data_IF_004651991097
#
_entry.id   IF_004651991097
#
_cell.length_a   1.000
_cell.length_b   1.000
_cell.length_c   1.000
_cell.angle_alpha   90.00
_cell.angle_beta   90.00
_cell.angle_gamma   90.00
#
_symmetry.space_group_name_H-M   'P 1'
#
loop_
_entity.id
_entity.type
_entity.pdbx_description
1 polymer ?
#
# COMPACT_ATOMS: atom_id res chain seq x y z
N UNK A 1 12.45 -0.43 -19.98
CA UNK A 1 11.63 -0.76 -18.41
C UNK A 1 11.27 -2.35 -17.49
N UNK A 2 11.16 -2.82 -18.38
CA UNK A 2 10.59 -4.00 -17.46
C UNK A 2 12.27 -4.87 -16.87
N UNK A 3 13.84 -4.31 -16.78
CA UNK A 3 14.97 -4.61 -16.36
C UNK A 3 15.08 -4.15 -15.27
N UNK A 4 14.57 -2.37 -14.90
CA UNK A 4 13.80 -1.38 -13.86
C UNK A 4 13.38 -2.44 -12.87
N UNK A 5 12.05 -2.87 -13.49
CA UNK A 5 11.14 -3.88 -12.27
C UNK A 5 11.54 -4.39 -11.83
N UNK A 6 12.36 -5.41 -12.78
CA UNK A 6 12.40 -7.11 -12.16
C UNK A 6 14.06 -6.55 -11.26
N UNK A 7 14.51 -5.97 -11.14
CA UNK A 7 15.43 -5.06 -10.62
C UNK A 7 14.94 -4.57 -8.79
N UNK A 8 13.78 -4.13 -9.23
CA UNK A 8 13.17 -4.02 -7.96
C UNK A 8 12.69 -4.92 -7.66
N UNK A 9 12.19 -6.07 -7.98
CA UNK A 9 11.57 -6.99 -7.17
C UNK A 9 12.70 -7.76 -7.02
N UNK A 10 13.61 -7.77 -7.27
CA UNK A 10 14.47 -8.51 -6.71
C UNK A 10 15.39 -8.17 -5.34
N UNK A 11 15.44 -6.27 -5.39
CA UNK A 11 15.40 -5.61 -4.31
C UNK A 11 14.50 -6.11 -2.79
N UNK A 12 13.25 -6.21 -3.63
CA UNK A 12 11.93 -6.51 -2.83
C UNK A 12 12.39 -7.54 -2.05
N UNK A 13 13.04 -8.80 -2.46
CA UNK A 13 13.25 -10.47 -1.94
C UNK A 13 14.28 -9.55 -0.35
N UNK A 14 14.91 -8.76 -0.37
CA UNK A 14 15.71 -8.69 0.61
C UNK A 14 15.00 -7.99 2.01
N UNK A 15 13.61 -7.69 1.41
CA UNK A 15 13.06 -6.86 2.85
C UNK A 15 12.35 -7.81 3.88
N UNK A 16 11.62 -7.50 4.90
CA UNK A 16 10.74 -8.12 6.11
C UNK A 16 9.61 -8.51 5.39
N UNK A 17 9.08 -8.13 4.12
CA UNK A 17 7.39 -8.55 3.74
C UNK A 17 7.84 -10.02 3.10
N UNK A 18 9.07 -10.85 2.79
CA UNK A 18 9.10 -11.89 2.24
C UNK A 18 8.52 -13.09 3.64
N UNK A 19 8.92 -12.05 4.88
CA UNK A 19 8.18 -13.10 6.14
C UNK A 19 6.98 -13.09 6.55
N UNK A 20 5.74 -12.04 5.45
CA UNK A 20 4.43 -12.28 5.37
C UNK A 20 3.75 -12.64 4.10
N UNK A 21 3.56 -13.78 3.86
CA UNK A 21 3.05 -14.85 2.92
C UNK A 21 2.16 -14.18 2.31
N UNK A 22 1.20 -13.20 3.23
CA UNK A 22 -0.58 -13.13 2.59
C UNK A 22 -0.01 -11.61 2.76
N UNK A 23 -0.72 -10.82 1.51
CA UNK A 23 -0.80 -9.66 1.25
C UNK A 23 -2.23 -9.42 1.67
N UNK A 24 -2.09 -8.79 2.85
CA UNK A 24 -3.36 -8.38 3.48
C UNK A 24 -4.63 -7.37 2.20
N UNK A 25 -4.49 -7.20 1.36
CA UNK A 25 -5.23 -6.38 0.64
C UNK A 25 -5.89 -7.23 -0.60
N UNK A 26 -4.82 -8.37 -0.66
CA UNK A 26 -5.21 -9.37 -1.48
C UNK A 26 -6.37 -10.43 -1.29
N UNK A 27 -7.50 -10.53 -1.63
CA UNK A 27 -8.54 -11.46 -1.61
C UNK A 27 -8.26 -12.63 -1.80
N UNK A 28 -7.58 -13.40 -1.19
CA UNK A 28 -6.47 -14.58 -1.59
C UNK A 28 -7.31 -15.84 -1.31
N UNK A 29 -8.28 -15.86 -0.19
CA UNK A 29 -9.88 -16.91 -0.07
C UNK A 29 -10.40 -16.97 -1.20
N UNK A 30 -10.96 -15.55 -1.46
CA UNK A 30 -12.00 -15.61 -2.73
C UNK A 30 -11.28 -15.87 -4.09
N UNK A 31 -10.35 -15.55 -4.02
CA UNK A 31 -8.93 -15.41 -5.52
C UNK A 31 -9.16 -17.33 -5.95
N UNK A 32 -8.56 -17.90 -4.61
CA UNK A 32 -8.98 -19.40 -4.53
C UNK A 32 -9.87 -20.14 -4.87
N UNK A 33 -10.68 -19.90 -4.58
CA UNK A 33 -12.10 -20.60 -3.74
C UNK A 33 -12.68 -21.39 -5.08
N UNK A 34 -13.13 -22.60 -5.08
CA UNK A 34 -13.02 -23.17 -6.34
C UNK A 34 -11.92 -23.68 -7.15
N UNK A 35 -11.16 -23.43 -6.59
CA UNK A 35 -9.42 -23.53 -7.14
C UNK A 35 -8.37 -24.76 -6.96
N UNK A 36 -8.58 -24.69 -5.46
CA UNK A 36 -7.96 -25.20 -4.58
C UNK A 36 -8.72 -26.62 -4.05
N UNK A 37 -7.91 -27.66 -3.22
CA UNK A 37 -8.22 -28.27 -2.71
C UNK A 37 -8.88 -27.91 -1.31
N UNK A 38 -9.59 -28.42 -0.23
CA UNK A 38 -9.55 -28.34 1.14
C UNK A 38 -8.39 -28.69 1.95
N UNK A 39 -7.70 -29.57 1.77
CA UNK A 39 -6.63 -30.22 2.33
C UNK A 39 -5.42 -29.02 1.41
N UNK A 40 -5.13 -28.64 0.31
CA UNK A 40 -4.31 -27.16 0.05
C UNK A 40 -4.26 -26.27 0.58
N UNK A 41 -5.68 -25.93 0.92
CA UNK A 41 -5.90 -24.61 1.66
C UNK A 41 -5.39 -24.42 2.98
N UNK A 42 -6.03 -25.79 3.99
CA UNK A 42 -5.61 -25.98 5.02
C UNK A 42 -4.02 -26.04 5.27
N UNK A 43 -3.59 -26.97 4.11
CA UNK A 43 -1.59 -26.63 3.97
C UNK A 43 -1.30 -24.80 4.29
N UNK A 44 -1.86 -24.14 3.43
CA UNK A 44 -1.26 -22.55 2.91
C UNK A 44 -1.90 -22.00 4.14
N UNK A 45 -3.02 -21.90 4.97
CA UNK A 45 -3.25 -21.08 6.50
C UNK A 45 -2.42 -21.94 7.46
N UNK A 46 -2.34 -22.97 7.52
CA UNK A 46 -1.12 -23.74 8.62
C UNK A 46 0.11 -23.05 8.33
N UNK A 47 0.45 -22.52 6.89
CA UNK A 47 1.79 -22.09 6.46
C UNK A 47 1.89 -20.44 6.92
N UNK A 48 0.96 -19.81 6.56
CA UNK A 48 0.77 -18.44 7.19
C UNK A 48 1.00 -18.35 8.54
N UNK A 49 0.48 -19.04 9.33
CA UNK A 49 0.45 -18.88 10.79
C UNK A 49 1.67 -19.21 11.27
N UNK A 50 2.52 -20.23 10.42
CA UNK A 50 3.86 -20.70 11.15
C UNK A 50 4.41 -19.45 10.56
N UNK A 51 4.21 -18.68 9.34
CA UNK A 51 5.16 -17.47 8.91
C UNK A 51 5.38 -16.48 9.65
N UNK A 52 3.90 -15.98 10.44
CA UNK A 52 3.69 -15.03 11.44
C UNK A 52 4.67 -15.47 12.41
N UNK A 53 4.32 -16.62 12.71
CA UNK A 53 5.01 -16.88 14.32
C UNK A 53 6.61 -16.71 14.13
N UNK A 54 7.06 -17.23 13.29
CA UNK A 54 8.99 -17.15 13.00
C UNK A 54 8.97 -15.54 12.34
N UNK A 55 8.22 -14.69 11.57
CA UNK A 55 8.25 -13.32 11.44
C UNK A 55 8.55 -12.34 13.11
N UNK A 56 7.54 -13.38 14.05
CA UNK A 56 7.74 -12.13 15.04
C UNK A 56 8.69 -12.48 15.85
N UNK A 57 9.61 -13.51 15.60
CA UNK A 57 10.77 -14.19 16.31
C UNK A 57 11.89 -12.92 15.80
N UNK A 58 11.79 -12.46 14.79
CA UNK A 58 12.69 -11.15 14.48
C UNK A 58 11.66 -9.81 14.19
N UNK A 59 10.94 -10.10 15.19
CA UNK A 59 9.86 -8.33 15.42
C UNK A 59 9.35 -7.80 13.77
N UNK A 60 8.58 -8.82 13.10
CA UNK A 60 8.60 -8.41 12.06
C UNK A 60 6.87 -8.96 12.07
N UNK A 61 6.03 -8.09 12.46
CA UNK A 61 5.12 -7.83 12.76
C UNK A 61 3.58 -7.35 11.80
N UNK A 62 3.00 -7.81 11.40
CA UNK A 62 1.63 -6.91 10.85
C UNK A 62 0.71 -5.98 11.69
N UNK A 63 0.62 -4.54 10.90
CA UNK A 63 0.02 -3.77 11.21
C UNK A 63 -1.28 -3.84 11.51
N UNK A 64 -2.51 -3.05 12.45
CA UNK A 64 -3.48 -3.30 12.42
C UNK A 64 -4.24 -3.57 11.57
N UNK A 65 -4.31 -2.41 10.32
CA UNK A 65 -4.53 -2.89 8.69
C UNK A 65 -4.78 -4.22 8.07
N UNK A 66 -3.49 -4.65 8.11
CA UNK A 66 -2.82 -6.27 7.91
C UNK A 66 -3.85 -6.86 8.52
N UNK A 67 -3.27 -7.13 9.24
CA UNK A 67 -4.23 -7.96 10.41
C UNK A 67 -5.72 -8.25 10.12
N UNK A 68 -6.28 -7.20 10.67
CA UNK A 68 -7.92 -6.88 10.58
C UNK A 68 -8.23 -6.93 9.25
N UNK A 69 -7.19 -6.75 8.19
CA UNK A 69 -8.03 -7.28 6.94
C UNK A 69 -7.85 -8.89 6.62
N UNK A 70 -6.95 -9.19 7.23
CA UNK A 70 -6.68 -11.17 7.17
C UNK A 70 -7.91 -11.63 7.83
N UNK A 71 -7.94 -10.96 9.30
CA UNK A 71 -9.35 -11.63 9.73
C UNK A 71 -10.83 -11.42 9.04
N UNK A 72 -10.67 -10.50 8.51
CA UNK A 72 -12.49 -10.15 7.49
C UNK A 72 -12.22 -10.89 6.71
N UNK A 73 -11.22 -11.38 5.82
CA UNK A 73 -11.64 -12.45 4.53
C UNK A 73 -11.49 -13.95 5.61
N UNK A 74 -10.95 -14.51 6.43
CA UNK A 74 -11.26 -15.61 6.82
C UNK A 74 -12.92 -15.42 7.28
N UNK A 75 -13.12 -14.32 8.34
CA UNK A 75 -14.69 -13.95 8.41
C UNK A 75 -15.95 -14.41 7.33
N UNK A 76 -15.37 -13.80 6.62
CA UNK A 76 -16.17 -13.71 5.21
C UNK A 76 -16.10 -14.98 4.14
N UNK A 77 -15.17 -15.92 4.37
CA UNK A 77 -15.20 -16.91 3.55
C UNK A 77 -15.92 -17.90 4.23
N UNK A 78 -16.59 -19.12 3.28
CA UNK A 78 -17.19 -20.31 3.87
C UNK A 78 -15.93 -21.38 3.53
N UNK A 79 -15.49 -21.16 4.06
CA UNK A 79 -14.04 -22.40 3.82
C UNK A 79 -14.23 -23.30 4.48
N UNK A 80 -14.16 -24.44 4.71
CA UNK A 80 -14.34 -25.87 5.53
C UNK A 80 -13.13 -26.31 5.64
N UNK A 81 -11.98 -25.46 6.42
CA UNK A 81 -10.97 -25.86 7.05
C UNK A 81 -10.24 -25.97 8.25
N UNK A 82 -9.79 -26.54 8.83
CA UNK A 82 -9.91 -26.37 10.59
C UNK A 82 -8.71 -25.63 10.80
N UNK A 83 -7.81 -25.57 10.15
CA UNK A 83 -6.98 -24.57 10.03
C UNK A 83 -7.43 -23.15 10.34
N UNK A 84 -8.50 -22.50 9.45
CA UNK A 84 -8.92 -21.31 9.75
C UNK A 84 -9.72 -20.86 11.23
N UNK A 85 -10.21 -21.26 11.76
CA UNK A 85 -10.66 -21.03 13.43
C UNK A 85 -9.43 -21.25 14.04
N UNK A 86 -8.39 -22.30 13.84
CA UNK A 86 -7.03 -21.86 14.36
C UNK A 86 -5.90 -20.57 14.23
N UNK A 87 -6.44 -20.25 12.78
CA UNK A 87 -5.68 -19.18 12.25
C UNK A 87 -6.34 -17.68 12.89
N UNK A 88 -7.23 -17.79 13.38
CA UNK A 88 -8.20 -16.79 13.08
C UNK A 88 -8.49 -16.42 14.63
N UNK A 89 -8.88 -17.24 15.48
CA UNK A 89 -7.97 -17.34 17.05
C UNK A 89 -6.77 -16.67 17.37
N UNK A 90 -5.62 -16.84 16.53
CA UNK A 90 -4.47 -16.96 16.39
C UNK A 90 -4.10 -15.15 16.28
N UNK A 91 -4.57 -14.66 15.07
CA UNK A 91 -5.18 -13.42 14.82
C UNK A 91 -5.76 -12.57 15.69
N UNK A 92 -6.95 -12.65 15.91
CA UNK A 92 -7.22 -12.12 17.59
C UNK A 92 -6.45 -11.98 18.48
N UNK A 93 -5.71 -12.76 18.84
CA UNK A 93 -4.51 -12.78 20.25
C UNK A 93 -2.94 -11.94 19.45
N UNK A 94 -3.07 -11.71 18.25
CA UNK A 94 -2.42 -11.18 17.66
C UNK A 94 -1.65 -9.68 17.63
N UNK A 95 -0.51 -9.68 18.45
CA UNK A 95 0.09 -8.49 18.47
C UNK A 95 0.53 -7.46 17.44
N UNK A 96 -0.59 -6.93 17.12
CA UNK A 96 0.34 -5.67 15.92
C UNK A 96 1.29 -4.53 16.24
N UNK A 97 1.57 -4.28 15.09
CA UNK A 97 2.86 -2.99 15.27
C UNK A 97 1.93 -2.03 15.50
N UNK A 98 2.47 -1.08 16.45
CA UNK A 98 2.01 0.23 16.44
C UNK A 98 1.81 1.37 15.31
N UNK A 99 2.83 1.37 14.24
CA UNK A 99 2.59 1.99 13.48
C UNK A 99 2.12 1.81 12.53
N UNK A 100 1.20 2.35 11.64
CA UNK A 100 1.32 1.42 9.84
C UNK A 100 2.09 1.27 8.91
N UNK A 101 3.15 2.19 9.27
CA UNK A 101 3.83 2.43 8.16
C UNK A 101 5.68 1.48 8.70
N UNK A 102 6.10 1.35 7.27
CA UNK A 102 7.02 0.84 7.01
C UNK A 102 8.34 0.67 8.41
N UNK A 103 8.47 2.16 8.94
CA UNK A 103 9.67 2.95 9.24
C UNK A 103 9.95 1.39 11.00
N UNK A 104 9.01 1.12 11.21
CA UNK A 104 8.75 0.25 12.05
C UNK A 104 9.45 -1.17 12.28
N UNK A 105 9.47 -1.66 10.82
CA UNK A 105 10.08 -2.20 10.42
C UNK A 105 11.45 -2.50 10.11
N UNK A 106 12.53 -4.05 10.38
CA UNK A 106 13.60 -3.82 10.48
C UNK A 106 14.23 -3.73 8.95
N UNK A 107 15.39 -2.72 8.68
CA UNK A 107 15.39 -2.00 7.26
C UNK A 107 14.48 -1.05 6.44
N UNK A 108 13.38 -0.41 7.39
CA UNK A 108 12.15 -0.15 6.88
C UNK A 108 12.30 1.32 6.15
N UNK A 109 13.14 2.15 6.89
CA UNK A 109 13.71 3.50 5.91
C UNK A 109 14.51 3.18 5.02
N UNK A 110 15.00 2.26 4.91
CA UNK A 110 15.88 1.68 3.45
C UNK A 110 14.89 0.76 2.41
N UNK A 111 14.21 0.09 2.48
CA UNK A 111 12.61 -0.31 2.41
C UNK A 111 12.21 0.37 1.50
N UNK A 112 11.56 1.93 2.37
CA UNK A 112 10.80 2.84 1.75
C UNK A 112 11.56 3.72 0.35
N UNK A 113 12.70 3.98 0.80
CA UNK A 113 13.05 4.74 -0.14
C UNK A 113 13.64 3.88 -1.17
N UNK A 114 14.17 2.45 -1.00
CA UNK A 114 13.34 1.62 -2.07
C UNK A 114 12.50 1.57 -3.34
N UNK A 115 11.28 1.84 -2.44
CA UNK A 115 9.65 1.92 -3.17
C UNK A 115 10.12 3.43 -3.97
N UNK A 116 10.27 4.02 -3.26
CA UNK A 116 10.54 5.99 -3.52
C UNK A 116 11.41 5.78 -4.99
N UNK A 117 12.59 5.24 -4.84
CA UNK A 117 12.80 5.26 -6.42
C UNK A 117 12.34 4.50 -7.46
N UNK A 118 11.78 3.53 -6.84
CA UNK A 118 11.34 3.18 -7.86
C UNK A 118 9.91 3.22 -8.76
N UNK A 119 9.14 3.83 -8.35
CA UNK A 119 7.92 4.38 -8.12
C UNK A 119 8.00 5.96 -8.67
N UNK A 120 9.17 6.53 -8.07
CA UNK A 120 8.64 7.94 -8.26
C UNK A 120 10.25 8.47 -8.42
N UNK A 121 10.81 7.53 -9.18
CA UNK A 121 12.31 7.92 -9.71
C UNK A 121 13.16 9.43 -8.49
N UNK A 122 12.96 9.41 -7.51
CA UNK A 122 13.71 10.33 -6.43
C UNK A 122 14.75 9.03 -5.81
N UNK A 123 15.88 9.87 -5.91
CA UNK A 123 17.42 9.53 -5.07
C UNK A 123 17.40 10.12 -3.79
N UNK A 124 17.12 11.10 -3.42
CA UNK A 124 16.98 12.37 -2.59
C UNK A 124 15.95 11.63 -1.32
N UNK A 125 16.74 12.09 -0.09
CA UNK A 125 16.08 11.56 1.15
C UNK A 125 14.39 12.16 1.10
N UNK A 126 14.22 10.69 1.86
CA UNK A 126 12.40 11.47 2.03
C UNK A 126 12.17 12.76 2.86
N UNK A 127 13.27 13.51 3.47
CA UNK A 127 13.00 14.90 4.21
C UNK A 127 13.03 15.67 3.25
N UNK A 128 14.04 15.79 1.78
CA UNK A 128 14.13 16.53 0.86
C UNK A 128 12.79 16.29 0.22
N UNK A 129 12.08 15.65 -0.15
CA UNK A 129 11.10 15.01 -0.94
C UNK A 129 9.72 15.74 -0.24
N UNK A 130 9.79 15.58 1.24
CA UNK A 130 9.14 16.27 1.84
C UNK A 130 8.79 18.14 1.51
N UNK A 131 10.04 18.80 1.43
CA UNK A 131 9.99 19.88 1.81
C UNK A 131 9.87 20.17 0.42
N UNK A 132 10.30 19.40 -0.98
CA UNK A 132 10.24 19.40 -1.90
C UNK A 132 8.69 19.89 -2.49
N UNK A 133 7.52 18.42 -1.92
CA UNK A 133 5.94 18.71 -1.98
C UNK A 133 5.77 20.14 -0.88
N UNK A 134 5.80 20.36 -0.45
CA UNK A 134 5.70 21.21 0.61
C UNK A 134 5.60 23.41 -0.65
N UNK A 135 6.61 23.01 -1.44
CA UNK A 135 6.49 24.16 -2.23
C UNK A 135 5.90 23.91 -3.68
N UNK A 136 5.52 22.24 -4.06
CA UNK A 136 4.62 22.70 -4.98
C UNK A 136 3.07 22.51 -4.69
N UNK A 137 2.77 22.33 -3.52
CA UNK A 137 1.63 22.54 -2.49
C UNK A 137 1.10 24.25 -2.57
N UNK A 138 -0.44 23.86 -3.26
CA UNK A 138 -0.80 25.74 -3.39
C UNK A 138 -1.47 26.14 -2.29
N UNK A 139 -0.92 27.00 -1.54
CA UNK A 139 -1.54 27.77 -0.31
C UNK A 139 -2.56 28.03 -0.53
N UNK A 140 -3.59 28.32 -1.27
CA UNK A 140 -5.00 28.38 -1.66
C UNK A 140 -5.60 27.39 -2.12
N UNK A 141 -5.86 26.23 -1.83
CA UNK A 141 -6.33 24.99 -2.65
C UNK A 141 -8.17 25.17 -2.02
N UNK A 142 -8.79 25.15 -2.89
CA UNK A 142 -9.90 24.49 -2.22
C UNK A 142 -10.25 23.61 -1.48
N UNK A 143 -11.36 23.25 -0.47
CA UNK A 143 -11.25 21.72 -0.58
C UNK A 143 -11.55 20.96 -1.34
N UNK A 144 -10.82 19.61 -1.58
CA UNK A 144 -11.45 18.84 -2.05
C UNK A 144 -12.43 17.86 -2.27
N UNK A 145 -13.09 17.67 -2.54
CA UNK A 145 -14.34 16.51 -2.01
C UNK A 145 -14.17 15.20 -3.06
N UNK A 146 -13.74 14.40 -2.53
CA UNK A 146 -14.05 13.04 -3.19
C UNK A 146 -15.30 12.29 -3.27
N UNK A 147 -15.38 12.20 -4.55
CA UNK A 147 -16.86 11.80 -5.11
C UNK A 147 -16.85 10.07 -5.07
N UNK A 148 -16.02 9.88 -4.51
CA UNK A 148 -16.01 7.96 -4.82
C UNK A 148 -15.35 7.29 -3.35
N UNK A 149 -15.61 6.21 -3.09
CA UNK A 149 -14.85 5.65 -1.65
C UNK A 149 -13.78 4.70 -2.82
N UNK A 150 -12.13 5.28 -1.89
CA UNK A 150 -10.88 4.46 -2.48
C UNK A 150 -11.18 2.68 -2.31
N UNK A 151 -10.65 3.07 -3.52
CA UNK A 151 -10.29 0.96 -3.63
C UNK A 151 -9.20 0.73 -2.71
N UNK A 152 -9.56 -0.56 -1.96
CA UNK A 152 -8.30 -0.82 -1.17
C UNK A 152 -7.02 -2.11 -1.65
N UNK A 153 -7.98 -2.25 -3.03
CA UNK A 153 -7.24 -3.77 -3.54
C UNK A 153 -6.24 -3.23 -4.63
N UNK A 154 -6.17 -1.68 -5.22
CA UNK A 154 -5.02 -1.43 -6.08
C UNK A 154 -4.91 -0.25 -5.62
N UNK A 155 -3.18 -0.13 -6.45
CA UNK A 155 -2.92 1.24 -5.84
C UNK A 155 -3.91 2.53 -5.87
N UNK A 156 -4.08 3.38 -5.21
CA UNK A 156 -5.20 4.50 -5.63
C UNK A 156 -4.51 5.85 -7.01
N UNK A 157 -3.66 5.76 -6.81
CA UNK A 157 -3.21 6.26 -7.78
C UNK A 157 -3.73 5.53 -9.32
N UNK A 158 -4.05 4.53 -9.41
CA UNK A 158 -4.56 4.29 -11.01
C UNK A 158 -6.01 4.55 -10.97
N UNK A 159 -6.80 4.63 -9.90
CA UNK A 159 -8.31 5.04 -9.89
C UNK A 159 -8.81 6.04 -10.26
N UNK A 160 -6.96 7.07 -10.18
CA UNK A 160 -7.17 8.79 -10.49
C UNK A 160 -7.06 8.31 -12.21
N UNK A 161 -6.82 7.24 -12.98
CA UNK A 161 -6.82 7.79 -14.03
C UNK A 161 -7.63 7.12 -14.83
N UNK A 162 -8.66 7.82 -16.12
CA UNK A 162 -9.61 7.90 -16.73
C UNK A 162 -9.51 5.66 -17.62
N UNK A 163 -10.43 5.79 -17.88
CA UNK A 163 -10.78 4.25 -18.64
C UNK A 163 -9.59 4.59 -19.64
N UNK A 164 -9.53 5.48 -20.71
CA UNK A 164 -9.11 5.51 -22.08
C UNK A 164 -7.21 5.62 -21.59
N UNK A 165 -6.51 5.99 -20.53
CA UNK A 165 -5.52 5.61 -19.94
C UNK A 165 -5.19 4.24 -20.44
N UNK A 166 -3.76 4.03 -21.18
CA UNK A 166 -3.35 2.83 -21.70
C UNK A 166 -2.40 2.41 -20.48
N UNK A 167 -3.15 1.36 -19.48
CA UNK A 167 -2.29 0.51 -18.47
C UNK A 167 -1.40 -0.31 -19.29
N UNK A 168 -0.49 -0.16 -18.45
CA UNK A 168 0.75 -0.82 -19.31
C UNK A 168 1.64 -1.80 -18.12
N UNK A 169 1.16 -3.40 -18.76
CA UNK A 169 1.53 -4.86 -18.49
C UNK A 169 2.88 -4.77 -17.53
N UNK A 170 3.18 -5.13 -16.50
CA UNK A 170 4.24 -5.25 -15.48
C UNK A 170 4.39 -6.35 -15.19
N UNK A 171 5.08 -6.40 -14.27
CA UNK A 171 5.72 -7.71 -13.38
C UNK A 171 5.23 -8.25 -12.44
N UNK A 172 4.51 -6.86 -11.42
CA UNK A 172 4.53 -6.60 -9.88
C UNK A 172 2.90 -7.81 -9.60
N UNK A 173 3.04 -8.67 -9.27
CA UNK A 173 1.89 -8.96 -9.43
C UNK A 173 0.88 -8.26 -8.31
N UNK A 174 1.47 -7.43 -7.34
CA UNK A 174 0.40 -7.09 -5.80
C UNK A 174 0.20 -5.17 -6.54
N UNK A 175 0.80 -4.81 -8.00
CA UNK A 175 0.15 -3.95 -8.61
C UNK A 175 -0.54 -4.23 -9.50
N UNK A 176 -0.96 -5.40 -9.43
CA UNK A 176 -1.80 -6.20 -10.54
C UNK A 176 -1.44 -6.81 -11.93
N UNK A 177 -0.06 -6.91 -11.95
CA UNK A 177 0.72 -6.61 -13.22
C UNK A 177 0.44 -5.63 -13.95
N UNK A 178 0.78 -4.45 -13.43
CA UNK A 178 0.55 -3.23 -14.18
C UNK A 178 1.89 -2.63 -13.63
N UNK A 179 2.96 -2.11 -14.76
CA UNK A 179 3.76 -1.21 -14.37
C UNK A 179 3.46 0.19 -13.82
N UNK A 180 2.96 0.44 -12.66
CA UNK A 180 2.47 1.68 -12.08
C UNK A 180 3.31 2.82 -12.61
N UNK A 181 4.61 3.23 -12.07
CA UNK A 181 5.34 4.22 -13.03
C UNK A 181 5.36 4.79 -14.11
N UNK A 182 5.54 3.52 -15.33
CA UNK A 182 5.08 3.85 -16.77
C UNK A 182 3.73 3.97 -17.19
N UNK A 183 2.53 3.65 -16.25
CA UNK A 183 1.10 3.94 -16.63
C UNK A 183 1.23 5.52 -16.36
N UNK A 184 1.68 5.66 -15.01
CA UNK A 184 1.28 7.13 -14.95
C UNK A 184 1.80 8.21 -16.17
N UNK A 185 3.28 7.86 -16.14
CA UNK A 185 3.71 8.53 -17.03
C UNK A 185 3.17 8.58 -18.40
N UNK A 186 2.16 8.12 -19.12
CA UNK A 186 1.44 8.09 -19.97
C UNK A 186 0.48 9.14 -19.92
N UNK A 187 -0.26 9.39 -18.53
CA UNK A 187 -1.44 9.89 -18.54
C UNK A 187 -1.59 11.17 -17.69
N UNK A 188 -0.77 12.04 -17.95
CA UNK A 188 -0.17 13.46 -17.36
C UNK A 188 -1.27 14.02 -16.83
N UNK A 189 -2.19 14.45 -18.43
CA UNK A 189 -3.60 15.39 -17.88
C UNK A 189 -4.12 14.94 -16.53
N UNK A 190 -4.47 13.30 -16.47
CA UNK A 190 -5.26 12.91 -15.38
C UNK A 190 -4.46 13.55 -14.57
N UNK A 191 -3.15 13.29 -13.88
CA UNK A 191 -2.27 13.40 -13.10
C UNK A 191 -2.52 14.95 -12.56
N UNK A 192 -2.43 16.21 -13.42
CA UNK A 192 -2.46 17.42 -13.54
C UNK A 192 -3.75 17.75 -12.86
N UNK A 193 -4.96 17.29 -13.20
CA UNK A 193 -6.05 17.60 -13.02
C UNK A 193 -6.66 17.12 -11.22
N UNK A 194 -5.68 15.93 -10.88
CA UNK A 194 -5.74 15.91 -9.57
C UNK A 194 -4.47 15.87 -8.98
N UNK A 195 -4.04 16.72 -9.15
CA UNK A 195 -2.37 17.31 -8.38
C UNK A 195 -2.35 17.76 -7.28
N UNK A 196 -3.80 18.46 -6.61
CA UNK A 196 -3.45 18.55 -5.22
C UNK A 196 -3.90 17.47 -4.49
N UNK A 197 -4.70 16.73 -5.04
CA UNK A 197 -4.93 15.24 -4.21
C UNK A 197 -3.58 14.77 -4.10
N UNK A 198 -3.03 14.17 -5.43
CA UNK A 198 -1.74 13.58 -5.56
C UNK A 198 -0.74 14.25 -4.58
N UNK A 199 -0.14 15.42 -4.16
CA UNK A 199 0.82 16.18 -3.40
C UNK A 199 0.40 16.03 -2.01
N UNK A 200 -1.29 15.84 -1.56
CA UNK A 200 -1.39 15.59 -0.32
C UNK A 200 -1.26 14.26 0.68
N UNK A 201 -1.39 13.32 -0.84
CA UNK A 201 -1.26 11.63 -0.72
C UNK A 201 -0.01 11.49 -0.50
N UNK A 202 0.60 12.26 -1.14
CA UNK A 202 2.83 11.83 -1.19
C UNK A 202 2.88 12.27 0.06
N UNK A 203 2.29 13.33 0.76
CA UNK A 203 2.77 13.95 2.25
C UNK A 203 2.61 12.97 3.17
N UNK A 204 1.04 12.32 2.86
CA UNK A 204 0.36 11.64 3.96
C UNK A 204 1.14 9.80 3.67
N UNK A 205 1.49 9.43 3.12
CA UNK A 205 2.28 8.35 2.56
C UNK A 205 3.84 8.33 2.95
N UNK A 206 4.71 9.89 2.81
CA UNK A 206 5.41 9.96 3.40
C UNK A 206 5.49 10.13 5.16
N UNK A 207 4.57 10.64 5.35
CA UNK A 207 4.03 11.20 7.27
C UNK A 207 4.11 9.04 7.63
N UNK A 208 3.55 8.47 7.13
CA UNK A 208 3.18 6.88 7.57
C UNK A 208 4.70 6.42 7.52
N UNK A 209 5.40 5.91 5.99
CA UNK A 209 6.09 4.89 6.15
C UNK A 209 7.16 5.33 6.78
N UNK A 210 7.45 6.41 6.59
CA UNK A 210 8.81 7.54 6.61
C UNK A 210 8.76 8.00 8.20
N UNK A 211 8.03 8.78 8.56
CA UNK A 211 8.01 9.32 9.76
C UNK A 211 7.31 8.72 10.70
N UNK A 212 6.65 7.76 10.52
CA UNK A 212 5.91 6.56 11.41
C UNK A 212 4.73 7.30 12.36
N UNK A 213 4.27 8.34 11.46
CA UNK A 213 2.57 9.03 11.59
C UNK A 213 1.59 7.62 12.48
N UNK A 214 0.93 7.05 13.34
CA UNK A 214 -0.13 7.17 13.77
C UNK A 214 -1.25 7.47 12.63
N UNK A 215 -2.48 6.41 12.44
CA UNK A 215 -3.52 6.79 11.77
C UNK A 215 -4.32 7.96 12.22
N UNK A 216 -4.16 8.41 13.32
CA UNK A 216 -4.99 9.67 13.89
C UNK A 216 -4.03 11.38 13.04
N UNK A 217 -2.59 11.14 13.54
CA UNK A 217 -1.97 11.87 12.54
C UNK A 217 -1.90 12.21 11.38
N UNK A 218 -2.22 10.86 10.06
CA UNK A 218 -2.28 11.08 9.21
C UNK A 218 -4.24 11.23 8.54
N UNK A 219 -5.08 10.80 9.42
CA UNK A 219 -6.21 11.66 9.33
C UNK A 219 -6.12 13.05 9.09
N UNK A 220 -5.44 13.97 10.40
CA UNK A 220 -5.52 15.15 10.11
C UNK A 220 -5.02 15.97 9.35
N UNK A 221 -3.89 14.94 8.67
CA UNK A 221 -2.89 15.49 7.49
C UNK A 221 -3.85 15.64 6.21
N UNK A 222 -5.06 14.54 5.93
CA UNK A 222 -5.22 14.29 5.01
C UNK A 222 -6.65 15.24 5.05
N UNK A 223 -7.38 15.27 6.19
CA UNK A 223 -8.78 16.18 6.17
C UNK A 223 -8.19 17.93 6.19
N UNK A 224 -7.20 18.40 6.89
CA UNK A 224 -6.64 19.50 6.30
C UNK A 224 -6.72 20.11 4.98
N UNK A 225 -7.06 18.94 3.80
CA UNK A 225 -6.86 19.65 2.42
C UNK A 225 -8.10 19.23 1.76
N UNK A 226 -8.24 18.18 2.35
CA UNK A 226 -9.86 17.26 1.48
C UNK A 226 -10.87 17.33 2.57
N UNK A 227 -11.95 17.26 2.00
CA UNK A 227 -13.75 17.20 2.65
C UNK A 227 -13.90 15.80 2.82
N UNK A 228 -13.14 14.79 3.57
CA UNK A 228 -13.34 13.64 3.90
C UNK A 228 -14.09 13.39 4.84
N UNK A 229 -15.19 12.02 4.22
CA UNK A 229 -16.27 11.42 5.79
C UNK A 229 -14.74 10.78 6.04
N UNK A 230 -15.45 9.98 7.60
CA UNK A 230 -14.72 9.11 8.25
C UNK A 230 -13.89 7.88 7.86
N UNK A 231 -14.82 7.42 6.65
CA UNK A 231 -14.96 6.16 5.73
C UNK A 231 -13.62 6.31 4.80
N UNK A 232 -13.86 7.63 4.22
CA UNK A 232 -12.96 8.03 2.65
C UNK A 232 -11.76 7.86 3.48
N UNK A 233 -11.71 8.88 4.42
CA UNK A 233 -9.93 9.19 5.46
C UNK A 233 -9.31 7.47 5.46
N UNK A 234 -10.39 6.60 6.10
CA UNK A 234 -9.60 5.24 6.51
C UNK A 234 -9.32 4.73 5.54
N UNK A 235 -10.29 4.56 4.32
CA UNK A 235 -9.87 3.56 2.91
C UNK A 235 -8.74 4.01 2.32
N UNK A 236 -8.21 5.73 2.29
CA UNK A 236 -7.10 6.10 1.67
C UNK A 236 -5.78 5.86 2.39
N UNK A 237 -6.05 5.82 4.11
CA UNK A 237 -4.78 5.35 4.38
C UNK A 237 -4.61 4.28 4.60
N UNK A 238 -5.43 3.20 4.13
CA UNK A 238 -5.82 1.57 4.22
C UNK A 238 -4.59 1.30 2.67
N UNK A 239 -5.43 2.26 1.78
CA UNK A 239 -4.77 2.32 0.56
C UNK A 239 -3.27 2.38 0.71
N UNK A 240 -2.79 3.64 1.53
CA UNK A 240 -1.84 4.25 1.36
C UNK A 240 -0.92 3.06 1.85
N UNK A 241 -1.33 2.55 3.10
CA UNK A 241 -0.49 1.53 3.81
C UNK A 241 0.06 0.02 3.23
N UNK A 242 -0.75 0.03 1.92
CA UNK A 242 -1.03 -1.75 1.44
C UNK A 242 -0.46 -1.37 0.10
N UNK A 243 0.15 0.34 -0.54
CA UNK A 243 0.87 0.22 -1.70
C UNK A 243 1.22 1.41 -1.06
N UNK A 244 2.60 1.41 0.00
CA UNK A 244 3.36 1.89 0.27
C UNK A 244 4.22 3.19 -1.37
N UNK A 245 4.16 4.10 -1.39
CA UNK A 245 5.14 4.61 -2.57
C UNK A 245 3.98 4.78 -3.98
N UNK A 246 3.01 4.07 -3.90
CA UNK A 246 2.77 4.38 -5.24
C UNK A 246 2.17 5.52 -5.89
N UNK A 247 1.58 6.34 -5.10
CA UNK A 247 1.40 7.58 -5.15
C UNK A 247 2.12 8.28 -6.06
N UNK A 248 3.93 8.23 -5.75
CA UNK A 248 5.21 8.92 -6.14
C UNK A 248 5.13 8.53 -7.64
N UNK A 249 4.67 7.68 -8.31
CA UNK A 249 4.57 7.54 -9.86
C UNK A 249 4.27 8.67 -10.53
N UNK A 250 3.82 9.80 -9.62
CA UNK A 250 2.76 11.04 -10.38
C UNK A 250 4.56 12.08 -9.79
N UNK A 251 5.72 11.88 -9.04
CA UNK A 251 6.49 12.97 -8.66
C UNK A 251 6.80 13.33 -9.97
N UNK A 252 7.77 12.36 -10.57
CA UNK A 252 8.35 13.19 -11.81
C UNK A 252 7.57 13.96 -12.95
N UNK A 253 6.48 14.30 -12.90
CA UNK A 253 5.67 14.91 -13.40
C UNK A 253 5.73 16.30 -13.17
N UNK A 254 5.60 16.73 -11.59
CA UNK A 254 5.28 17.83 -10.84
C UNK A 254 6.90 18.63 -10.76
N UNK A 255 7.95 17.75 -11.23
CA UNK A 255 9.20 18.34 -11.33
C UNK A 255 9.65 18.78 -12.47
N UNK A 256 8.83 18.88 -13.76
CA UNK A 256 9.34 19.36 -14.73
C UNK A 256 8.69 20.99 -14.80
N UNK A 257 9.24 21.70 -15.36
CA UNK A 257 8.56 22.81 -15.41
C UNK A 257 7.96 23.36 -16.59
#
# INVERSE_FOLDING_TARGET
>A
MAHKELDYLRIQERYPERYLPWPSHIPVLKNVEGRVSAEELDLWLKFVMTKLKEADESNIRLNRFERDAIIKQLEDSNIDAPSRSTLLAYLNDYKSRAMLGLHQLPNGKEWYQSKLNFYGAIQESPNKVLAMLSKIDEKKSKSIVLNTMPNTQQPYILELLPANCQRISGLNWRDEFINVPSTVAKCTKAIEQHKALIVTLMAVDLGIHYQGWSQKQAFVALNSKLALNEQQAQQLIANIVYFPATIFAAYPHFLKP
#
